data_IF_617408978709
#
_entry.id   IF_617408978709
#
_cell.length_a   1.000
_cell.length_b   1.000
_cell.length_c   1.000
_cell.angle_alpha   90.00
_cell.angle_beta   90.00
_cell.angle_gamma   90.00
#
_symmetry.space_group_name_H-M   'P 1'
#
loop_
_entity.id
_entity.type
_entity.pdbx_description
1 polymer ?
#
# COMPACT_ATOMS: atom_id res chain seq x y z
N UNK A 1 20.54 -9.63 42.59
CA UNK A 1 19.54 -10.31 42.06
C UNK A 1 20.25 -11.14 41.45
N UNK A 2 19.07 -12.15 41.18
CA UNK A 2 19.08 -13.49 40.15
C UNK A 2 17.91 -13.43 39.48
N UNK A 3 18.63 -13.83 38.11
CA UNK A 3 17.88 -14.21 36.76
C UNK A 3 16.96 -14.52 36.46
N UNK A 4 16.09 -14.37 36.61
CA UNK A 4 13.99 -14.86 36.47
C UNK A 4 14.56 -15.19 34.80
N UNK A 5 14.03 -16.27 34.04
CA UNK A 5 13.62 -16.54 32.80
C UNK A 5 12.01 -16.50 33.17
N UNK A 6 11.40 -16.12 32.09
CA UNK A 6 10.16 -16.01 32.11
C UNK A 6 9.80 -16.53 30.45
N UNK A 7 8.43 -17.52 30.58
CA UNK A 7 8.43 -17.88 29.02
C UNK A 7 7.16 -17.67 28.84
N UNK A 8 6.25 -18.46 27.52
CA UNK A 8 4.96 -18.01 27.56
C UNK A 8 4.24 -19.10 28.22
N UNK A 9 3.01 -19.28 28.58
CA UNK A 9 1.82 -20.21 28.88
C UNK A 9 1.58 -20.49 27.41
N UNK A 10 1.55 -22.36 27.50
CA UNK A 10 1.33 -22.71 26.33
C UNK A 10 0.12 -22.14 25.87
N UNK A 11 -1.10 -21.46 26.41
CA UNK A 11 -1.94 -20.73 25.21
C UNK A 11 -1.39 -19.22 24.39
N UNK A 12 -0.11 -18.98 25.49
CA UNK A 12 0.37 -17.70 24.20
C UNK A 12 1.44 -18.46 23.59
N UNK A 13 1.94 -19.37 23.89
CA UNK A 13 2.96 -20.22 22.84
C UNK A 13 1.98 -20.23 21.26
N UNK A 14 0.90 -20.39 21.64
CA UNK A 14 0.33 -20.75 20.41
C UNK A 14 0.02 -19.63 19.60
N UNK A 15 -0.69 -18.67 20.61
CA UNK A 15 -1.20 -17.36 20.06
C UNK A 15 0.10 -16.55 19.54
N UNK A 16 1.54 -16.98 19.96
CA UNK A 16 2.84 -16.41 19.53
C UNK A 16 2.65 -16.95 17.69
N UNK A 17 2.78 -18.13 17.70
CA UNK A 17 3.23 -18.99 16.71
C UNK A 17 2.03 -18.40 16.08
N UNK A 18 0.44 -18.09 15.79
CA UNK A 18 -0.08 -18.01 15.16
C UNK A 18 0.35 -16.18 14.60
N UNK A 19 0.63 -15.62 15.09
CA UNK A 19 1.11 -14.16 15.25
C UNK A 19 2.20 -14.35 14.65
N UNK A 20 3.40 -14.92 14.40
CA UNK A 20 4.43 -14.52 14.00
C UNK A 20 4.53 -15.50 12.43
N UNK A 21 3.17 -16.06 12.13
CA UNK A 21 2.97 -16.97 10.92
C UNK A 21 2.37 -15.54 9.94
N UNK A 22 1.28 -14.85 10.67
CA UNK A 22 0.75 -13.48 10.06
C UNK A 22 1.64 -12.50 9.39
N UNK A 23 2.38 -12.06 10.66
CA UNK A 23 3.76 -11.15 10.04
C UNK A 23 4.47 -11.89 9.23
N UNK A 24 4.83 -13.00 9.08
CA UNK A 24 5.56 -13.70 7.60
C UNK A 24 4.55 -13.90 6.21
N UNK A 25 3.64 -14.37 6.54
CA UNK A 25 2.38 -13.59 5.40
C UNK A 25 1.79 -12.05 4.89
N UNK A 26 2.45 -11.83 6.00
CA UNK A 26 1.96 -9.91 5.39
C UNK A 26 3.41 -9.17 4.80
N UNK A 27 4.45 -9.98 5.05
CA UNK A 27 5.70 -10.20 3.99
C UNK A 27 5.76 -10.03 3.06
N UNK A 28 5.25 -10.98 2.61
CA UNK A 28 4.76 -11.43 1.01
C UNK A 28 4.54 -10.09 -0.31
N UNK A 29 4.76 -10.33 -1.78
CA UNK A 29 4.28 -9.54 -2.34
C UNK A 29 2.75 -9.58 -2.38
N UNK A 30 2.51 -7.90 -2.48
CA UNK A 30 1.19 -7.33 -2.03
C UNK A 30 0.97 -7.18 -0.71
N UNK A 31 1.50 -7.69 0.35
CA UNK A 31 1.44 -8.04 1.99
C UNK A 31 1.90 -5.81 2.26
N UNK A 32 1.39 -6.04 3.66
CA UNK A 32 1.47 -4.39 4.61
C UNK A 32 3.13 -4.31 4.46
N UNK A 33 3.57 -5.23 4.86
CA UNK A 33 5.03 -5.32 4.94
C UNK A 33 5.98 -6.03 4.10
N UNK A 34 5.68 -5.36 2.48
CA UNK A 34 5.90 -6.01 1.34
C UNK A 34 7.69 -5.05 1.08
N UNK A 35 7.40 -3.94 1.60
CA UNK A 35 8.74 -2.53 1.47
C UNK A 35 9.07 -2.76 2.72
N UNK A 36 8.98 -3.01 3.85
CA UNK A 36 9.59 -3.15 5.24
C UNK A 36 9.62 -4.29 5.73
N UNK A 37 10.24 -5.28 5.21
CA UNK A 37 10.43 -6.43 5.55
C UNK A 37 11.82 -6.46 6.58
N UNK A 38 12.64 -5.66 6.66
CA UNK A 38 13.67 -5.87 7.79
C UNK A 38 12.47 -4.97 9.25
N UNK A 39 11.69 -4.58 8.93
CA UNK A 39 11.37 -3.83 10.25
C UNK A 39 10.40 -5.18 10.46
N UNK A 40 9.09 -6.15 9.68
CA UNK A 40 8.76 -7.15 9.43
C UNK A 40 8.94 -8.03 10.63
N UNK A 41 10.46 -8.62 10.18
CA UNK A 41 10.71 -9.69 10.88
C UNK A 41 11.40 -9.44 12.43
N UNK A 42 11.27 -8.32 12.69
CA UNK A 42 11.76 -8.07 14.05
C UNK A 42 10.72 -8.20 15.18
N UNK A 43 9.41 -7.93 14.39
CA UNK A 43 8.02 -7.78 15.13
C UNK A 43 7.81 -8.90 16.24
N UNK A 44 8.25 -9.87 16.34
CA UNK A 44 7.45 -11.10 16.48
C UNK A 44 8.35 -11.26 18.19
N UNK A 45 9.74 -10.58 18.25
CA UNK A 45 10.46 -10.65 19.10
C UNK A 45 10.21 -9.28 19.67
N UNK A 46 9.67 -8.17 19.01
CA UNK A 46 9.20 -7.29 19.56
C UNK A 46 8.30 -7.30 20.56
N UNK A 47 7.47 -7.91 20.08
CA UNK A 47 5.99 -8.29 21.01
C UNK A 47 6.35 -9.35 22.26
N UNK A 48 7.23 -10.34 21.97
CA UNK A 48 7.41 -11.02 23.17
C UNK A 48 8.12 -10.29 23.67
N UNK A 49 9.11 -9.43 23.94
CA UNK A 49 9.53 -8.75 24.30
C UNK A 49 9.07 -7.75 25.48
N UNK A 50 7.89 -7.49 24.43
CA UNK A 50 6.64 -6.11 25.36
C UNK A 50 5.84 -6.57 25.84
N UNK A 51 5.35 -8.29 25.60
CA UNK A 51 4.13 -9.29 26.37
C UNK A 51 5.12 -9.39 27.90
N UNK A 52 6.47 -9.46 27.77
CA UNK A 52 7.12 -9.70 29.00
C UNK A 52 7.42 -8.72 29.90
N UNK A 53 7.11 -7.94 29.70
CA UNK A 53 7.32 -6.21 30.32
C UNK A 53 6.05 -6.06 30.58
N UNK A 54 5.01 -6.53 29.86
CA UNK A 54 4.02 -6.02 30.30
C UNK A 54 3.85 -7.23 31.58
N UNK A 55 3.42 -8.34 31.32
CA UNK A 55 3.26 -9.49 32.31
C UNK A 55 4.12 -8.89 33.85
N UNK A 56 5.47 -8.86 33.20
CA UNK A 56 5.59 -8.26 34.83
C UNK A 56 5.50 -7.24 35.51
N UNK A 57 4.57 -6.08 34.96
CA UNK A 57 3.91 -5.37 35.83
C UNK A 57 2.56 -6.26 36.52
N UNK A 58 2.01 -6.44 35.72
CA UNK A 58 0.59 -7.44 36.19
C UNK A 58 0.85 -7.98 37.09
N UNK A 59 1.49 -9.34 36.67
CA UNK A 59 1.61 -10.69 37.42
C UNK A 59 3.16 -10.61 37.86
N UNK A 60 3.63 -9.93 39.05
CA UNK A 60 4.71 -9.56 39.62
C UNK A 60 5.12 -11.27 39.94
N UNK A 61 6.41 -11.66 40.42
CA UNK A 61 7.07 -13.20 40.25
C UNK A 61 6.70 -14.02 39.36
N UNK A 62 5.42 -13.97 38.66
CA UNK A 62 5.11 -15.22 37.76
C UNK A 62 5.81 -15.19 36.50
N UNK A 63 6.03 -16.49 35.73
CA UNK A 63 7.23 -17.07 35.22
C UNK A 63 6.30 -17.40 33.94
N UNK A 64 5.24 -17.58 33.81
CA UNK A 64 4.09 -17.67 32.91
C UNK A 64 3.75 -16.15 32.40
N UNK A 65 4.46 -15.98 30.99
CA UNK A 65 3.48 -14.61 30.18
C UNK A 65 2.39 -15.09 29.70
N UNK A 66 1.31 -14.56 30.25
CA UNK A 66 -0.43 -14.54 30.12
C UNK A 66 -0.57 -14.14 28.92
N UNK A 67 -1.33 -15.13 28.07
CA UNK A 67 -2.06 -14.77 26.96
C UNK A 67 -2.36 -13.61 26.65
N UNK A 68 -2.87 -12.85 28.13
CA UNK A 68 -3.84 -11.41 27.90
C UNK A 68 -2.35 -10.53 27.44
N UNK A 69 -1.26 -10.73 28.21
CA UNK A 69 -0.21 -9.42 27.97
C UNK A 69 0.37 -9.84 26.75
N UNK A 70 0.18 -10.95 26.14
CA UNK A 70 0.74 -11.25 24.91
C UNK A 70 -0.29 -10.36 23.73
N UNK A 71 -1.72 -10.77 24.06
CA UNK A 71 -2.75 -10.40 23.21
C UNK A 71 -2.42 -7.87 23.04
N UNK A 72 -2.31 -7.67 24.59
CA UNK A 72 -1.88 -6.16 24.99
C UNK A 72 -0.72 -5.79 23.79
N UNK A 73 0.53 -6.91 23.83
CA UNK A 73 2.06 -6.34 23.69
C UNK A 73 1.70 -6.59 21.88
N UNK A 74 0.53 -7.65 20.93
CA UNK A 74 0.20 -7.65 19.60
C UNK A 74 -0.46 -6.42 18.93
N UNK A 75 -1.42 -5.58 20.38
CA UNK A 75 -1.84 -4.79 19.62
C UNK A 75 -1.35 -3.71 19.69
N UNK A 76 -0.41 -3.19 20.55
CA UNK A 76 0.27 -2.18 21.16
C UNK A 76 1.42 -1.69 20.15
N UNK A 77 2.46 -2.89 19.99
CA UNK A 77 3.37 -3.14 18.73
C UNK A 77 3.06 -3.28 17.14
N UNK A 78 1.83 -3.81 16.81
CA UNK A 78 0.95 -3.65 15.44
C UNK A 78 0.39 -1.98 15.05
N UNK A 79 0.15 -1.21 16.10
CA UNK A 79 0.18 0.14 16.30
C UNK A 79 1.16 0.89 15.79
N UNK A 80 2.06 0.58 16.57
CA UNK A 80 3.27 1.44 16.08
C UNK A 80 4.10 0.97 14.75
N UNK A 81 3.89 -0.25 14.72
CA UNK A 81 4.10 -1.01 13.23
C UNK A 81 3.56 -0.58 12.03
N UNK A 82 2.30 0.23 12.37
CA UNK A 82 1.10 0.82 10.98
C UNK A 82 2.19 2.09 11.15
N UNK A 83 2.21 3.25 12.43
CA UNK A 83 2.90 4.64 12.15
C UNK A 83 4.13 4.55 11.59
N UNK A 84 5.27 3.69 12.07
CA UNK A 84 6.37 3.04 11.30
C UNK A 84 6.07 3.23 9.34
N UNK A 85 5.21 2.51 9.37
CA UNK A 85 4.57 2.37 7.47
C UNK A 85 4.16 3.67 7.22
N UNK A 86 3.36 4.08 7.90
CA UNK A 86 3.09 5.49 7.55
C UNK A 86 4.26 6.88 7.50
N UNK A 87 4.95 7.22 8.36
CA UNK A 87 5.63 7.76 8.35
C UNK A 87 7.51 7.71 7.35
N UNK A 88 7.41 6.22 7.44
CA UNK A 88 9.38 5.92 6.99
C UNK A 88 9.48 5.17 5.97
N UNK A 89 8.39 4.39 4.81
CA UNK A 89 7.77 3.41 4.29
C UNK A 89 7.00 3.55 3.50
N UNK A 90 6.99 5.16 3.31
CA UNK A 90 6.03 5.96 2.55
C UNK A 90 6.63 5.80 1.00
N UNK A 91 5.34 4.78 0.11
CA UNK A 91 6.05 4.81 -1.32
C UNK A 91 6.40 6.30 -2.15
N UNK A 92 7.79 5.36 -2.69
CA UNK A 92 7.92 6.71 -3.73
C UNK A 92 6.63 7.72 -4.16
N UNK A 93 6.92 9.16 -4.17
CA UNK A 93 5.98 9.98 -4.68
C UNK A 93 5.21 9.79 -6.03
N UNK A 94 6.07 9.25 -7.24
CA UNK A 94 5.61 8.66 -8.45
C UNK A 94 4.59 7.32 -8.18
N UNK A 95 4.85 6.77 -7.39
CA UNK A 95 4.17 5.59 -6.74
C UNK A 95 2.35 6.27 -6.27
N UNK A 96 2.77 6.65 -4.93
CA UNK A 96 1.45 7.49 -5.11
C UNK A 96 0.75 8.46 -5.60
N UNK A 97 1.18 9.18 -6.31
CA UNK A 97 0.94 10.26 -7.74
C UNK A 97 -0.07 8.97 -8.38
N UNK A 98 1.10 8.04 -8.78
CA UNK A 98 0.35 7.04 -10.22
C UNK A 98 -1.29 5.95 -9.30
N UNK A 99 -1.01 5.84 -8.27
CA UNK A 99 -2.48 5.62 -7.74
C UNK A 99 -3.62 6.52 -7.57
N UNK A 100 -3.01 7.73 -7.48
CA UNK A 100 -4.16 8.69 -7.44
C UNK A 100 -4.34 9.04 -8.79
N UNK A 101 -3.67 8.68 -10.03
CA UNK A 101 -4.18 9.03 -10.91
C UNK A 101 -4.75 7.43 -11.49
N UNK A 102 -4.80 6.44 -11.55
CA UNK A 102 -5.36 5.31 -11.94
C UNK A 102 -6.85 5.25 -11.31
N UNK A 103 -6.92 5.62 -9.88
CA UNK A 103 -8.38 5.88 -9.17
C UNK A 103 -8.63 7.12 -10.35
N UNK A 104 -8.28 8.13 -10.54
CA UNK A 104 -9.06 8.47 -11.21
C UNK A 104 -9.65 8.21 -12.54
N UNK A 105 -8.67 8.07 -13.25
CA UNK A 105 -8.71 7.30 -14.65
C UNK A 105 -9.85 6.04 -14.77
N UNK A 106 -9.78 5.28 -13.29
CA UNK A 106 -10.73 3.95 -13.69
C UNK A 106 -12.23 4.59 -13.73
N UNK A 107 -12.86 5.87 -12.81
CA UNK A 107 -14.11 6.53 -13.08
C UNK A 107 -14.33 6.52 -14.22
N UNK A 108 -12.95 7.01 -15.47
CA UNK A 108 -13.38 7.18 -17.01
C UNK A 108 -13.69 5.68 -17.65
N UNK A 109 -12.86 4.62 -17.31
CA UNK A 109 -13.44 2.86 -17.55
C UNK A 109 -14.52 2.79 -17.18
N UNK A 110 -15.38 3.11 -15.64
CA UNK A 110 -16.36 3.00 -15.39
C UNK A 110 -17.60 3.29 -16.28
N UNK A 111 -17.33 4.39 -16.87
CA UNK A 111 -18.09 5.37 -17.92
C UNK A 111 -18.19 4.96 -19.41
N UNK A 112 -17.07 3.55 -19.63
CA UNK A 112 -17.21 3.16 -20.70
C UNK A 112 -15.85 4.00 -21.70
N UNK A 113 -15.46 4.64 -21.39
CA UNK A 113 -14.31 5.83 -21.61
C UNK A 113 -13.09 5.03 -21.63
N UNK A 114 -12.15 4.72 -23.02
CA UNK A 114 -11.17 3.88 -23.21
C UNK A 114 -10.12 5.05 -23.58
N UNK A 115 -10.26 6.22 -23.93
CA UNK A 115 -9.17 6.88 -24.77
C UNK A 115 -9.34 8.57 -24.18
N UNK A 116 -8.14 8.98 -23.53
CA UNK A 116 -8.36 10.41 -22.47
C UNK A 116 -7.12 10.97 -23.51
N UNK A 117 -7.29 12.26 -23.63
CA UNK A 117 -6.15 13.24 -23.77
C UNK A 117 -5.80 13.96 -22.61
N UNK A 118 -4.12 13.67 -22.61
CA UNK A 118 -3.81 14.04 -21.36
C UNK A 118 -3.60 15.36 -20.61
N UNK A 119 -3.60 16.43 -21.78
CA UNK A 119 -4.43 17.70 -21.02
C UNK A 119 -5.69 17.76 -20.02
N UNK A 120 -6.93 16.94 -20.52
CA UNK A 120 -8.10 16.29 -19.62
C UNK A 120 -7.37 16.63 -18.11
N UNK A 121 -6.14 15.65 -17.78
CA UNK A 121 -6.24 15.55 -16.73
C UNK A 121 -5.30 16.84 -15.72
N UNK A 122 -5.06 17.60 -16.79
CA UNK A 122 -3.85 18.64 -16.66
C UNK A 122 -5.26 19.84 -15.86
N UNK A 123 -6.46 19.63 -16.57
CA UNK A 123 -7.45 20.09 -16.36
C UNK A 123 -8.20 20.03 -15.56
N UNK A 124 -8.75 18.95 -15.11
CA UNK A 124 -9.44 18.24 -14.63
C UNK A 124 -9.29 17.36 -13.34
N UNK A 125 -8.03 17.11 -13.62
CA UNK A 125 -7.47 15.53 -12.71
C UNK A 125 -7.43 16.13 -11.33
N UNK A 126 -6.84 15.33 -10.11
CA UNK A 126 -7.05 15.60 -8.86
C UNK A 126 -5.99 16.74 -8.76
N UNK A 127 -5.69 17.31 -7.92
CA UNK A 127 -5.32 19.26 -7.79
C UNK A 127 -3.19 18.75 -8.20
N UNK A 128 -2.90 17.56 -7.20
CA UNK A 128 -1.55 17.01 -7.24
C UNK A 128 -1.42 17.06 -8.66
N UNK A 129 -1.86 16.49 -9.48
CA UNK A 129 -1.72 15.24 -11.14
C UNK A 129 -1.78 16.91 -11.94
N UNK A 130 -1.78 17.81 -11.71
CA UNK A 130 -2.02 19.40 -12.46
C UNK A 130 -0.72 20.11 -12.58
N UNK A 131 -0.02 19.58 -11.77
CA UNK A 131 1.75 20.22 -12.19
C UNK A 131 2.00 19.01 -13.13
N UNK A 132 2.84 19.68 -14.43
CA UNK A 132 3.52 18.73 -15.57
C UNK A 132 4.41 17.85 -15.08
N UNK A 133 5.20 18.13 -14.08
CA UNK A 133 6.01 17.05 -13.64
C UNK A 133 5.56 16.01 -12.65
N UNK A 134 4.50 15.99 -11.83
CA UNK A 134 3.82 15.26 -11.33
C UNK A 134 3.24 14.16 -12.13
N UNK A 135 2.27 14.86 -12.87
CA UNK A 135 1.88 14.26 -14.16
C UNK A 135 2.79 13.00 -14.63
N UNK A 136 3.48 13.67 -14.99
CA UNK A 136 4.70 12.91 -15.93
C UNK A 136 5.05 11.84 -15.10
N UNK A 137 5.43 12.13 -14.04
CA UNK A 137 5.53 10.69 -12.70
C UNK A 137 4.65 10.00 -12.90
N UNK A 138 3.72 10.46 -12.15
CA UNK A 138 2.89 9.63 -12.26
C UNK A 138 2.55 8.55 -13.68
N UNK A 139 2.21 9.19 -14.61
CA UNK A 139 2.32 8.24 -16.28
C UNK A 139 2.93 7.50 -16.37
N UNK A 140 4.35 7.75 -15.90
CA UNK A 140 5.55 6.99 -16.23
C UNK A 140 5.52 5.41 -15.15
N UNK A 141 5.02 6.01 -13.88
CA UNK A 141 4.71 4.72 -12.81
C UNK A 141 3.57 3.59 -13.36
N UNK A 142 2.33 4.46 -13.82
CA UNK A 142 1.16 4.07 -14.37
C UNK A 142 1.50 2.90 -15.32
N UNK A 143 2.05 3.15 -16.30
CA UNK A 143 3.02 2.78 -17.94
C UNK A 143 3.51 1.59 -18.00
N UNK A 144 4.60 2.15 -16.63
CA UNK A 144 5.60 0.83 -16.34
C UNK A 144 4.89 -0.50 -15.81
N UNK A 145 4.08 -0.26 -15.21
CA UNK A 145 3.28 -1.47 -14.44
C UNK A 145 1.81 -1.75 -15.21
N UNK A 146 2.27 -1.51 -16.85
CA UNK A 146 1.02 -1.73 -17.63
C UNK A 146 -0.57 -1.55 -17.15
N UNK A 147 -0.62 -0.45 -16.75
CA UNK A 147 -1.87 -0.11 -16.37
C UNK A 147 -2.53 0.53 -17.44
N UNK A 148 -2.11 1.15 -17.98
CA UNK A 148 -2.08 2.41 -19.52
C UNK A 148 -1.91 1.91 -20.63
N UNK A 149 -1.55 2.88 -21.79
CA UNK A 149 -0.63 2.84 -22.99
C UNK A 149 -0.89 4.65 -23.07
N UNK A 150 0.42 4.90 -23.75
CA UNK A 150 0.64 6.42 -23.87
C UNK A 150 0.99 6.44 -25.56
N UNK A 151 0.17 7.62 -26.93
CA UNK A 151 0.98 7.70 -27.33
C UNK A 151 0.54 9.10 -28.30
N UNK A 152 1.24 9.57 -28.88
CA UNK A 152 0.66 10.67 -29.76
C UNK A 152 -0.08 10.51 -30.99
N UNK A 153 -0.93 11.65 -30.68
CA UNK A 153 -1.94 11.92 -31.90
C UNK A 153 -2.05 13.37 -32.31
N UNK A 154 -1.53 13.99 -33.33
CA UNK A 154 -1.28 14.81 -33.59
C UNK A 154 -0.37 15.45 -32.96
N UNK A 155 -1.16 16.85 -32.41
CA UNK A 155 0.05 18.01 -31.14
C UNK A 155 -0.36 17.14 -29.98
N UNK A 156 -1.37 15.89 -29.45
CA UNK A 156 -2.09 15.63 -28.39
C UNK A 156 -1.57 14.38 -27.81
N UNK A 157 -1.09 14.33 -26.89
CA UNK A 157 -0.56 13.23 -26.24
C UNK A 157 -1.69 12.10 -25.73
N UNK A 158 -2.46 11.46 -25.96
CA UNK A 158 -3.28 10.28 -25.50
C UNK A 158 -2.84 9.07 -24.58
N UNK A 159 -3.99 8.77 -23.82
CA UNK A 159 -3.86 7.47 -22.67
C UNK A 159 -5.14 6.66 -23.41
N UNK A 160 -4.14 5.50 -23.42
CA UNK A 160 -5.19 4.50 -23.47
C UNK A 160 -5.37 3.34 -21.97
N UNK A 161 -6.37 3.71 -21.35
CA UNK A 161 -7.13 3.05 -20.69
C UNK A 161 -6.87 1.68 -20.83
N UNK A 162 -6.74 0.67 -22.41
CA UNK A 162 -6.99 -0.75 -22.02
C UNK A 162 -5.13 -1.54 -23.11
N UNK A 163 -4.75 -0.72 -22.22
CA UNK A 163 -2.82 -1.27 -22.67
C UNK A 163 -3.15 -2.91 -23.44
N UNK A 164 -3.51 -3.77 -23.28
CA UNK A 164 -3.77 -5.13 -23.84
C UNK A 164 -4.71 -4.83 -24.62
N UNK A 165 -5.20 -4.48 -25.24
CA UNK A 165 -6.31 -4.57 -26.36
C UNK A 165 -6.18 -3.67 -27.48
N UNK A 166 -6.29 -4.44 -28.93
CA UNK A 166 -5.90 -3.33 -30.05
C UNK A 166 -6.53 -2.35 -29.77
N UNK A 167 -5.81 -1.17 -30.73
CA UNK A 167 -6.28 0.13 -30.98
C UNK A 167 -7.94 -0.06 -32.40
N UNK A 168 -8.89 0.82 -31.30
CA UNK A 168 -10.21 0.68 -31.60
C UNK A 168 -10.56 2.16 -31.66
N UNK A 169 -10.68 2.53 -33.52
CA UNK A 169 -10.74 3.19 -34.11
C UNK A 169 -11.73 4.49 -33.99
N UNK A 170 -13.13 3.18 -33.90
CA UNK A 170 -14.44 3.91 -33.71
C UNK A 170 -14.58 4.58 -32.26
N UNK A 171 -13.96 3.93 -31.47
CA UNK A 171 -14.21 4.40 -30.07
C UNK A 171 -12.69 5.40 -29.46
N UNK A 172 -11.88 5.36 -30.83
CA UNK A 172 -11.03 6.30 -30.21
C UNK A 172 -11.66 7.97 -31.25
N UNK A 173 -12.41 7.85 -31.53
CA UNK A 173 -13.36 8.44 -32.78
C UNK A 173 -14.32 9.54 -32.22
N UNK A 174 -15.21 8.73 -31.10
CA UNK A 174 -16.21 8.65 -30.44
C UNK A 174 -15.83 9.59 -29.03
N UNK A 175 -14.61 9.07 -28.52
CA UNK A 175 -13.46 9.45 -27.01
C UNK A 175 -13.36 11.03 -27.26
N UNK A 176 -12.29 11.09 -28.65
CA UNK A 176 -11.79 12.49 -29.07
C UNK A 176 -12.91 13.34 -28.50
N UNK A 177 -13.97 13.51 -29.63
CA UNK A 177 -15.10 13.90 -30.20
C UNK A 177 -16.15 14.40 -28.51
N UNK A 178 -16.05 13.43 -27.73
CA UNK A 178 -17.09 14.15 -26.51
C UNK A 178 -16.17 15.45 -25.41
N UNK A 179 -14.74 15.10 -25.70
CA UNK A 179 -13.41 16.35 -25.49
C UNK A 179 -13.71 17.46 -26.26
N UNK A 180 -14.16 17.64 -27.12
CA UNK A 180 -14.45 18.79 -27.96
C UNK A 180 -15.55 19.62 -27.67
N UNK A 181 -16.38 19.11 -27.08
CA UNK A 181 -17.84 19.68 -26.75
C UNK A 181 -17.56 20.46 -25.31
N UNK A 182 -16.86 21.74 -25.46
CA UNK A 182 -16.81 22.73 -24.32
C UNK A 182 -16.46 23.92 -25.18
#
# INVERSE_FOLDING_TARGET
>A
MERIIVEFSDEGKERWFDISNDIELKMAPGGIYENARDHASKLGEIIARTAANIHYFDHPFDSKISVESLKIAIDFVSYYSFQFLNNFCLPPMEVILGQKLALWLSSYRDRGIRYIKKNKILQYGPPMLRKRKNLNDALNEILSNRLIDVFDYNTTVVIDLYPGVPFDRIIFERDMNLFNIN
#
